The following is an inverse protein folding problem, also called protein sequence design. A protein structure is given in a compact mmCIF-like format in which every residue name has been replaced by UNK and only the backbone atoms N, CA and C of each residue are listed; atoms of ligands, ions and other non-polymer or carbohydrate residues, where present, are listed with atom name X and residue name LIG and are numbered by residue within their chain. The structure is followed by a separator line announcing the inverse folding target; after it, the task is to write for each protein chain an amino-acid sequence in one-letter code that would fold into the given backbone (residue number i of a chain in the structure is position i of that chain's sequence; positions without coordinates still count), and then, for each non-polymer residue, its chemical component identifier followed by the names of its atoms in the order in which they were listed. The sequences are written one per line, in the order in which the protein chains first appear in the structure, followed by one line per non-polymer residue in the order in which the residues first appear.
data_IF_559047196508
#
_entry.id   IF_559047196508
#
_cell.length_a   1.000
_cell.length_b   1.000
_cell.length_c   1.000
_cell.angle_alpha   90.00
_cell.angle_beta   90.00
_cell.angle_gamma   90.00
#
_symmetry.space_group_name_H-M   'P 1'
#
loop_
_entity.id
_entity.type
_entity.pdbx_description
1 polymer ?
#
# COMPACT_ATOMS: atom_id res chain seq x y z
N UNK A 1 20.19 -1.86 0.25
CA UNK A 1 19.84 -2.47 -0.96
C UNK A 1 20.23 -3.95 -1.10
N UNK A 2 19.47 -5.14 -1.50
CA UNK A 2 19.99 -6.51 -1.55
C UNK A 2 19.47 -6.72 -2.73
N UNK A 3 20.65 -7.26 -3.40
CA UNK A 3 20.89 -7.93 -5.07
C UNK A 3 20.81 -9.89 -4.98
N UNK A 4 19.47 -9.56 -5.72
CA UNK A 4 19.45 -10.82 -6.39
C UNK A 4 20.36 -11.47 -7.76
N UNK A 5 20.54 -12.26 -7.92
CA UNK A 5 20.68 -12.93 -9.26
C UNK A 5 19.46 -13.64 -9.50
N UNK A 6 19.07 -13.59 -10.81
CA UNK A 6 18.21 -14.27 -11.66
C UNK A 6 17.62 -15.43 -11.20
N UNK A 7 18.69 -16.52 -11.05
CA UNK A 7 18.32 -17.99 -10.76
C UNK A 7 17.91 -17.84 -8.97
N UNK A 8 18.52 -16.80 -8.08
CA UNK A 8 17.90 -17.04 -6.81
C UNK A 8 16.80 -16.25 -6.72
N UNK A 9 16.18 -15.27 -7.26
CA UNK A 9 15.32 -14.75 -7.88
C UNK A 9 13.99 -15.45 -7.73
N UNK A 10 14.31 -16.79 -8.99
CA UNK A 10 13.44 -17.37 -9.62
C UNK A 10 13.18 -18.88 -7.77
N UNK A 11 14.41 -19.07 -6.92
CA UNK A 11 13.92 -20.05 -6.37
C UNK A 11 13.69 -19.40 -4.81
N UNK A 12 13.86 -18.25 -4.78
CA UNK A 12 13.13 -17.70 -3.86
C UNK A 12 11.85 -16.15 -3.60
N UNK A 13 11.23 -16.53 -4.50
CA UNK A 13 10.41 -15.85 -5.14
C UNK A 13 9.83 -14.84 -3.81
N UNK A 14 9.16 -15.48 -2.81
CA UNK A 14 8.37 -15.30 -1.58
C UNK A 14 9.20 -14.57 -0.43
N UNK A 15 10.74 -15.21 -0.49
CA UNK A 15 11.48 -14.12 0.82
C UNK A 15 12.24 -12.87 -0.36
N UNK A 16 11.94 -12.61 -1.59
CA UNK A 16 12.47 -11.23 -2.44
C UNK A 16 11.36 -10.53 -1.90
N UNK A 17 10.06 -10.92 -2.57
CA UNK A 17 8.95 -10.04 -2.04
C UNK A 17 8.84 -9.43 -1.00
N UNK A 18 9.41 -10.50 0.18
CA UNK A 18 8.65 -9.97 1.78
C UNK A 18 10.25 -9.06 2.18
N UNK A 19 11.25 -9.04 1.14
CA UNK A 19 12.38 -8.38 1.84
C UNK A 19 12.30 -6.68 0.39
N UNK A 20 11.24 -6.78 -0.27
CA UNK A 20 11.05 -5.55 -1.71
C UNK A 20 9.88 -5.15 -0.24
N UNK A 21 9.08 -5.65 0.67
CA UNK A 21 8.30 -5.09 0.85
C UNK A 21 8.47 -4.18 2.09
N UNK A 22 9.41 -4.79 2.66
CA UNK A 22 10.46 -4.39 4.29
C UNK A 22 11.23 -3.19 3.74
N UNK A 23 12.35 -3.59 2.80
CA UNK A 23 13.32 -2.39 2.59
C UNK A 23 12.89 -1.66 1.55
N UNK A 24 11.64 -1.38 0.84
CA UNK A 24 10.84 -1.05 -0.38
C UNK A 24 11.31 -1.20 -2.16
N UNK A 25 12.61 -1.99 -2.20
CA UNK A 25 13.25 -2.49 -3.22
C UNK A 25 14.29 -3.46 -3.03
N UNK A 26 14.05 -4.60 -4.13
CA UNK A 26 15.40 -5.39 -4.24
C UNK A 26 15.45 -5.38 -5.81
N UNK A 27 16.71 -5.84 -5.64
CA UNK A 27 17.34 -5.94 -7.28
C UNK A 27 17.52 -7.28 -7.81
N UNK A 28 17.23 -7.58 -9.24
CA UNK A 28 17.50 -8.36 -9.52
C UNK A 28 18.42 -8.59 -10.84
N UNK A 29 19.89 -9.14 -10.70
CA UNK A 29 20.68 -8.90 -12.06
C UNK A 29 21.02 -10.28 -12.81
N UNK A 30 20.59 -9.92 -14.24
CA UNK A 30 21.05 -11.09 -15.10
C UNK A 30 22.03 -11.33 -15.37
N UNK A 31 22.32 -11.98 -16.45
CA UNK A 31 23.73 -13.15 -16.51
C UNK A 31 24.09 -11.44 -17.57
N UNK A 32 23.35 -11.46 -18.27
CA UNK A 32 23.53 -10.20 -19.64
C UNK A 32 23.84 -8.74 -18.85
N UNK A 33 23.29 -8.34 -18.00
CA UNK A 33 23.91 -7.65 -17.10
C UNK A 33 23.22 -6.69 -17.17
N UNK A 34 21.77 -7.29 -17.02
CA UNK A 34 20.53 -5.98 -17.01
C UNK A 34 20.13 -6.42 -15.41
N UNK A 35 19.99 -4.88 -15.10
CA UNK A 35 19.44 -5.27 -14.00
C UNK A 35 18.05 -4.72 -13.37
N UNK A 36 17.03 -5.62 -12.77
CA UNK A 36 15.52 -4.75 -12.91
C UNK A 36 15.17 -4.48 -11.70
N UNK A 37 14.50 -3.74 -10.98
CA UNK A 37 14.19 -3.48 -9.31
C UNK A 37 12.57 -3.79 -9.56
N UNK A 38 12.55 -4.67 -8.45
CA UNK A 38 11.16 -4.96 -7.63
C UNK A 38 11.05 -4.40 -6.58
N UNK A 39 10.08 -3.65 -6.33
CA UNK A 39 9.29 -2.66 -5.52
C UNK A 39 7.85 -3.06 -5.05
N UNK A 40 7.38 -3.09 -4.11
CA UNK A 40 5.82 -3.00 -3.64
C UNK A 40 5.20 -2.11 -4.62
N UNK A 41 3.71 -2.07 -5.10
CA UNK A 41 3.05 -1.46 -5.98
C UNK A 41 2.41 -0.69 -4.82
N UNK A 42 2.83 0.75 -4.79
CA UNK A 42 1.98 1.56 -3.82
C UNK A 42 0.63 2.03 -4.27
N UNK A 43 -0.86 1.17 -3.05
CA UNK A 43 -1.99 1.66 -3.87
C UNK A 43 -2.24 3.19 -3.90
N UNK A 44 -2.39 4.02 -4.63
CA UNK A 44 -2.75 5.37 -4.38
C UNK A 44 -4.29 5.10 -3.89
N UNK A 45 -4.51 4.08 -3.03
CA UNK A 45 -6.08 4.94 -2.40
C UNK A 45 -6.02 5.63 -0.91
N UNK A 46 -6.59 5.82 -1.24
CA UNK A 46 -6.28 7.10 -0.21
C UNK A 46 -6.75 6.54 1.49
N UNK A 47 -5.93 6.60 2.41
CA UNK A 47 -6.24 5.98 3.44
C UNK A 47 -7.79 5.98 4.49
N UNK A 48 -8.57 7.49 3.84
CA UNK A 48 -9.94 7.08 3.99
C UNK A 48 -10.69 6.65 3.08
N UNK A 49 -10.14 6.44 1.95
CA UNK A 49 -11.15 5.20 0.65
C UNK A 49 -11.58 3.95 1.24
N UNK A 50 -12.68 4.00 2.67
CA UNK A 50 -13.34 3.42 3.08
C UNK A 50 -14.84 3.15 2.46
N UNK A 51 -15.46 1.37 2.31
CA UNK A 51 -17.15 1.57 2.87
C UNK A 51 -17.61 2.50 3.40
N UNK A 52 -18.29 3.82 3.02
CA UNK A 52 -19.19 4.26 3.96
C UNK A 52 -20.73 3.34 4.52
N UNK A 53 -21.05 4.03 5.46
CA UNK A 53 -21.70 3.16 6.03
C UNK A 53 -23.35 3.72 5.84
N UNK A 54 -24.33 3.02 5.19
CA UNK A 54 -25.14 3.76 4.89
C UNK A 54 -26.51 3.72 6.26
N UNK A 55 -26.82 5.02 6.58
CA UNK A 55 -27.47 5.59 7.77
C UNK A 55 -28.49 6.27 6.84
N UNK A 56 -29.82 5.95 7.81
CA UNK A 56 -31.07 6.73 7.69
C UNK A 56 -31.00 8.19 8.15
N UNK A 57 -29.96 8.66 7.95
CA UNK A 57 -29.87 10.78 8.51
C UNK A 57 -29.85 11.47 7.47
N UNK A 58 -30.92 12.56 7.68
CA UNK A 58 -31.75 13.55 6.71
C UNK A 58 -30.40 14.80 7.55
N UNK A 59 -30.62 15.65 6.42
CA UNK A 59 -29.65 17.05 6.65
C UNK A 59 -29.87 17.66 7.88
N UNK A 60 -31.46 17.82 8.88
CA UNK A 60 -31.41 18.11 9.63
C UNK A 60 -31.10 17.46 11.15
N UNK A 61 -30.78 16.40 10.81
CA UNK A 61 -30.25 15.51 12.14
C UNK A 61 -29.01 15.85 12.25
N UNK A 62 -27.76 15.80 10.70
CA UNK A 62 -26.36 16.54 10.71
C UNK A 62 -26.39 17.96 11.43
N UNK A 63 -27.11 18.69 10.87
CA UNK A 63 -27.41 19.94 11.45
C UNK A 63 -27.47 20.32 12.88
N UNK A 64 -28.51 19.26 13.23
CA UNK A 64 -28.52 19.66 15.12
C UNK A 64 -27.18 18.63 15.61
N UNK A 65 -26.76 17.64 15.07
CA UNK A 65 -25.38 17.13 15.99
C UNK A 65 -24.01 18.54 15.67
N UNK A 66 -24.35 18.58 14.53
CA UNK A 66 -23.26 20.13 14.37
C UNK A 66 -23.60 20.89 15.18
N UNK A 67 -24.21 21.64 15.50
CA UNK A 67 -24.60 22.66 16.26
C UNK A 67 -24.92 21.99 18.52
N UNK A 68 -24.73 21.21 18.21
CA UNK A 68 -24.06 20.24 19.96
C UNK A 68 -23.10 20.20 19.74
N UNK A 69 -21.78 19.88 18.87
CA UNK A 69 -20.74 19.78 19.26
C UNK A 69 -19.96 21.33 19.01
N UNK A 70 -20.25 22.18 18.33
CA UNK A 70 -19.87 23.66 18.47
C UNK A 70 -20.67 24.14 19.78
N UNK A 71 -21.49 23.94 20.64
CA UNK A 71 -21.63 24.48 21.92
C UNK A 71 -20.62 24.30 23.14
N UNK A 72 -20.10 22.92 23.03
CA UNK A 72 -19.01 22.71 24.10
C UNK A 72 -17.97 22.99 23.49
#
# INVERSE_FOLDING_TARGET
MTVFTYSQARQNLATLLSIATKEGEVLVKRRDGQTYAIRPEKKNESPLDVKGVKLNLGPKDIMKIMREIRRR
#
